data_IF_029570892367
#
_entry.id   IF_029570892367
#
_cell.length_a   1.000
_cell.length_b   1.000
_cell.length_c   1.000
_cell.angle_alpha   90.00
_cell.angle_beta   90.00
_cell.angle_gamma   90.00
#
_symmetry.space_group_name_H-M   'P 1'
#
loop_
_entity.id
_entity.type
_entity.pdbx_description
1 polymer ?
#
# COMPACT_ATOMS: atom_id res chain seq x y z
N UNK A 1 -26.50 1.81 30.54
CA UNK A 1 -26.00 1.06 30.93
C UNK A 1 -27.33 -0.44 30.67
N UNK A 2 -26.50 -0.78 29.70
CA UNK A 2 -27.32 -1.93 29.07
C UNK A 2 -27.70 -2.91 30.08
N UNK A 3 -29.52 -3.40 30.36
CA UNK A 3 -29.09 -4.36 31.51
C UNK A 3 -29.13 -5.86 31.25
N UNK A 4 -29.04 -6.29 30.30
CA UNK A 4 -28.68 -7.48 29.44
C UNK A 4 -27.43 -8.64 29.86
N UNK A 5 -26.29 -8.02 30.28
CA UNK A 5 -25.76 -8.74 31.06
C UNK A 5 -25.76 -9.30 32.16
N UNK A 6 -26.79 -9.05 32.61
CA UNK A 6 -26.66 -9.75 34.54
C UNK A 6 -27.12 -11.25 34.90
N UNK A 7 -27.32 -12.00 33.71
CA UNK A 7 -27.49 -13.36 33.72
C UNK A 7 -26.54 -14.31 32.85
N UNK A 8 -25.38 -14.57 33.11
CA UNK A 8 -24.79 -15.50 32.23
C UNK A 8 -23.99 -15.77 33.29
N UNK A 9 -24.49 -16.31 34.73
CA UNK A 9 -24.01 -16.88 35.57
C UNK A 9 -23.42 -18.37 35.46
N UNK A 10 -22.50 -18.56 34.39
CA UNK A 10 -22.00 -20.03 33.84
C UNK A 10 -21.43 -20.61 35.32
N UNK A 11 -21.90 -21.70 36.28
CA UNK A 11 -21.27 -22.48 37.17
C UNK A 11 -19.91 -23.07 36.62
N UNK A 12 -18.82 -22.56 37.07
CA UNK A 12 -17.48 -22.97 36.49
C UNK A 12 -17.40 -23.73 37.62
N UNK A 13 -16.87 -24.97 37.73
CA UNK A 13 -16.36 -26.12 38.51
C UNK A 13 -14.91 -26.21 37.86
N UNK A 14 -13.52 -26.26 39.01
CA UNK A 14 -12.48 -26.51 38.57
C UNK A 14 -12.27 -27.92 38.84
N UNK A 15 -12.02 -28.94 37.58
CA UNK A 15 -11.62 -29.79 37.57
C UNK A 15 -10.55 -30.51 37.97
N UNK A 16 -10.41 -31.54 38.98
CA UNK A 16 -8.75 -31.91 38.60
C UNK A 16 -8.08 -32.49 37.74
N UNK A 17 -8.83 -32.54 36.35
CA UNK A 17 -8.15 -32.52 35.05
C UNK A 17 -7.03 -31.36 34.82
N UNK A 18 -6.15 -31.42 34.83
CA UNK A 18 -5.12 -30.38 33.63
C UNK A 18 -5.18 -30.10 32.64
N UNK A 19 -4.53 -29.25 31.48
CA UNK A 19 -4.11 -28.75 30.41
C UNK A 19 -3.60 -29.12 30.06
N UNK A 20 -2.74 -29.82 28.81
CA UNK A 20 -1.37 -30.97 28.78
C UNK A 20 -0.55 -29.49 28.26
N UNK A 21 -0.84 -28.41 27.89
CA UNK A 21 -0.13 -27.10 26.73
C UNK A 21 -0.01 -26.70 28.56
N UNK A 22 -0.62 -26.20 28.86
CA UNK A 22 -0.81 -24.82 30.13
C UNK A 22 -0.54 -25.47 31.82
N UNK A 23 -0.52 -26.57 32.07
CA UNK A 23 -0.98 -27.31 33.05
C UNK A 23 -1.49 -26.55 33.86
N UNK A 24 -2.49 -25.88 33.95
CA UNK A 24 -3.49 -25.60 34.97
C UNK A 24 -4.69 -26.19 34.82
N UNK A 25 -5.26 -25.99 35.92
CA UNK A 25 -7.22 -26.84 35.90
C UNK A 25 -7.88 -26.28 34.53
N UNK A 26 -8.23 -27.25 34.22
CA UNK A 26 -9.56 -27.05 33.31
C UNK A 26 -10.74 -27.17 33.90
N UNK A 27 -11.55 -25.62 33.14
CA UNK A 27 -12.79 -25.23 33.86
C UNK A 27 -14.15 -26.35 33.27
N UNK A 28 -15.13 -26.83 33.55
CA UNK A 28 -16.32 -27.59 32.94
C UNK A 28 -17.08 -26.56 32.96
N UNK A 29 -17.41 -26.26 31.89
CA UNK A 29 -19.10 -25.63 30.62
C UNK A 29 -19.89 -26.28 30.21
N UNK A 30 -20.85 -26.67 30.66
CA UNK A 30 -21.66 -27.27 30.32
C UNK A 30 -21.87 -28.56 29.62
N UNK A 31 -20.62 -29.39 30.32
CA UNK A 31 -20.22 -30.72 30.13
C UNK A 31 -18.77 -30.89 29.37
N UNK A 32 -18.33 -29.35 28.86
CA UNK A 32 -17.16 -29.20 28.41
C UNK A 32 -15.85 -28.95 28.64
N UNK A 33 -15.09 -29.59 28.75
CA UNK A 33 -13.70 -29.33 29.39
C UNK A 33 -12.83 -28.43 28.88
N UNK A 34 -12.81 -26.72 29.27
CA UNK A 34 -12.26 -26.16 28.46
C UNK A 34 -10.93 -25.65 29.37
N UNK A 35 -9.71 -25.16 29.04
CA UNK A 35 -8.68 -24.86 29.01
C UNK A 35 -8.23 -22.93 28.66
N UNK A 36 -8.59 -22.24 30.00
CA UNK A 36 -9.10 -20.71 30.08
C UNK A 36 -7.63 -20.00 29.41
N UNK A 37 -6.30 -20.28 29.24
CA UNK A 37 -5.30 -20.06 28.91
C UNK A 37 -5.45 -20.36 26.79
N UNK A 38 -5.64 -21.65 26.50
CA UNK A 38 -5.89 -22.50 25.52
C UNK A 38 -6.86 -21.39 24.93
N UNK A 39 -7.63 -21.06 24.91
CA UNK A 39 -9.16 -20.60 24.55
C UNK A 39 -8.91 -19.13 24.72
N UNK A 40 -8.06 -18.53 25.59
CA UNK A 40 -7.87 -16.83 24.93
C UNK A 40 -6.47 -16.78 23.82
N UNK A 41 -5.91 -18.24 23.66
CA UNK A 41 -4.30 -18.20 22.53
C UNK A 41 -5.32 -18.19 21.37
N UNK A 42 -6.02 -18.95 21.28
CA UNK A 42 -7.54 -19.17 20.05
C UNK A 42 -8.01 -18.17 19.65
N UNK A 43 -8.58 -17.41 20.55
CA UNK A 43 -9.16 -16.31 19.82
C UNK A 43 -8.13 -15.05 20.08
N UNK A 44 -6.83 -14.97 19.97
CA UNK A 44 -6.04 -14.50 20.15
C UNK A 44 -5.14 -14.58 18.46
N UNK A 45 -4.85 -15.83 18.09
CA UNK A 45 -4.03 -16.11 17.02
C UNK A 45 -5.92 -16.25 16.06
N UNK A 46 -6.76 -16.62 16.34
CA UNK A 46 -7.72 -15.94 15.54
C UNK A 46 -7.96 -14.47 15.03
N UNK A 47 -8.25 -13.28 15.83
CA UNK A 47 -7.93 -12.21 15.84
C UNK A 47 -6.55 -11.18 14.78
N UNK A 48 -5.64 -11.86 15.45
CA UNK A 48 -4.32 -11.80 14.18
C UNK A 48 -4.52 -12.20 12.81
N UNK A 49 -4.78 -13.49 12.56
CA UNK A 49 -5.17 -13.87 11.76
C UNK A 49 -6.25 -13.43 10.40
N UNK A 50 -7.49 -12.83 11.64
CA UNK A 50 -8.49 -12.11 10.80
C UNK A 50 -8.52 -10.52 10.46
N UNK A 51 -7.12 -10.34 11.65
CA UNK A 51 -6.85 -8.52 11.24
C UNK A 51 -5.50 -9.13 9.78
N UNK A 52 -4.35 -9.58 9.67
CA UNK A 52 -3.82 -9.86 8.47
C UNK A 52 -4.90 -9.90 7.19
N UNK A 53 -6.12 -11.06 7.19
CA UNK A 53 -6.72 -10.82 6.47
C UNK A 53 -6.91 -9.70 5.37
N UNK A 54 -7.90 -8.92 6.46
CA UNK A 54 -8.08 -7.76 6.25
C UNK A 54 -7.32 -6.72 5.63
N UNK A 55 -6.27 -6.49 6.25
CA UNK A 55 -5.52 -5.65 5.46
C UNK A 55 -5.17 -6.03 4.78
N UNK A 56 -4.79 -7.34 4.22
CA UNK A 56 -4.52 -7.70 2.70
C UNK A 56 -5.39 -7.76 1.83
N UNK A 57 -6.51 -7.53 1.94
CA UNK A 57 -8.09 -7.31 0.95
C UNK A 57 -7.59 -6.31 0.65
N UNK A 58 -7.64 -5.44 2.06
CA UNK A 58 -7.71 -3.60 2.29
C UNK A 58 -6.18 -3.16 0.99
N UNK A 59 -5.26 -3.87 1.19
CA UNK A 59 -4.13 -3.60 0.50
C UNK A 59 -4.22 -3.96 -1.51
N UNK A 60 -4.94 -4.89 -1.35
CA UNK A 60 -5.30 -5.36 -3.04
C UNK A 60 -6.34 -4.15 -3.54
N UNK A 61 -7.06 -3.60 -2.63
CA UNK A 61 -8.06 -2.90 -3.10
C UNK A 61 -7.55 -1.71 -3.28
N UNK A 62 -6.59 -0.77 -2.67
CA UNK A 62 -5.67 0.10 -2.96
C UNK A 62 -4.99 0.23 -3.91
N UNK A 63 -4.21 -1.50 -4.40
CA UNK A 63 -3.25 -1.20 -5.16
C UNK A 63 -3.96 -1.34 -6.77
N UNK A 64 -5.47 -2.42 -6.71
CA UNK A 64 -6.35 -2.20 -7.76
C UNK A 64 -6.70 -1.11 -7.89
N UNK A 65 -7.07 -0.09 -6.96
CA UNK A 65 -7.27 1.77 -7.21
C UNK A 65 -5.95 2.90 -7.90
N UNK A 66 -5.24 2.25 -7.34
CA UNK A 66 -4.06 3.44 -7.90
C UNK A 66 -3.86 3.18 -9.55
N UNK A 67 -4.32 2.75 -9.90
CA UNK A 67 -4.21 2.67 -11.51
C UNK A 67 -2.76 2.31 -12.24
N UNK A 68 -2.13 1.58 -11.50
CA UNK A 68 -1.29 0.75 -11.86
C UNK A 68 -2.02 -0.41 -12.96
N UNK A 69 -1.36 -0.23 -14.30
CA UNK A 69 -1.25 -1.62 -15.25
C UNK A 69 -1.13 -2.86 -14.57
N UNK A 70 -2.17 -3.95 -14.82
CA UNK A 70 -1.59 -5.19 -14.59
C UNK A 70 -0.21 -5.99 -14.30
N UNK A 71 0.77 -5.52 -15.35
CA UNK A 71 1.70 -5.97 -15.91
C UNK A 71 2.63 -5.12 -14.70
N UNK A 72 2.32 -4.05 -13.85
CA UNK A 72 3.31 -3.37 -12.97
C UNK A 72 2.90 -3.71 -11.39
N UNK A 73 1.64 -4.66 -11.45
CA UNK A 73 1.82 -4.63 -10.00
C UNK A 73 2.91 -5.84 -9.23
N UNK A 74 3.32 -6.41 -9.91
CA UNK A 74 4.63 -7.39 -9.61
C UNK A 74 6.18 -6.35 -9.46
N UNK A 75 6.07 -5.08 -9.68
CA UNK A 75 6.97 -4.37 -9.85
C UNK A 75 7.59 -4.08 -8.61
N UNK A 76 8.82 -4.02 -7.78
CA UNK A 76 9.33 -3.56 -6.78
C UNK A 76 10.75 -3.68 -6.59
N UNK A 77 10.91 -2.68 -5.03
CA UNK A 77 12.98 -2.72 -5.57
C UNK A 77 13.46 -3.48 -5.70
N UNK A 78 13.06 -4.95 -5.31
CA UNK A 78 13.92 -5.96 -5.07
C UNK A 78 14.55 -6.67 -6.29
N UNK A 79 12.92 -6.61 -7.01
CA UNK A 79 13.41 -6.86 -8.07
C UNK A 79 13.58 -6.34 -9.80
N UNK A 80 13.96 -5.13 -9.23
CA UNK A 80 14.14 -4.25 -10.50
C UNK A 80 15.99 -4.57 -10.77
N UNK A 81 16.54 -5.01 -12.13
CA UNK A 81 17.96 -5.39 -12.27
C UNK A 81 18.03 -3.82 -12.84
N UNK A 82 19.69 -3.99 -11.82
CA UNK A 82 20.74 -2.91 -11.81
C UNK A 82 21.92 -2.81 -13.29
N UNK A 83 21.84 -2.49 -14.02
CA UNK A 83 22.52 -2.61 -14.91
C UNK A 83 23.97 -1.15 -15.15
N UNK A 84 23.18 -0.56 -15.08
CA UNK A 84 24.55 0.80 -14.60
C UNK A 84 24.51 1.57 -13.27
N UNK A 85 25.43 2.40 -12.78
CA UNK A 85 25.57 2.96 -12.03
C UNK A 85 24.47 4.52 -11.57
N UNK A 86 24.41 4.39 -12.83
CA UNK A 86 22.97 5.67 -12.63
C UNK A 86 21.52 5.08 -12.14
N UNK A 87 21.32 3.65 -12.67
CA UNK A 87 20.19 3.00 -12.03
C UNK A 87 20.11 2.58 -10.54
N UNK A 88 21.74 2.69 -10.07
CA UNK A 88 21.56 2.29 -8.63
C UNK A 88 21.20 3.43 -8.11
N UNK A 89 22.34 4.74 -8.22
CA UNK A 89 21.41 6.27 -7.59
C UNK A 89 20.24 6.10 -8.02
N UNK A 90 19.61 6.28 -8.97
CA UNK A 90 18.00 6.22 -8.98
C UNK A 90 16.94 5.67 -8.13
N UNK A 91 17.18 4.04 -7.76
CA UNK A 91 16.47 3.40 -7.17
C UNK A 91 16.91 3.97 -5.51
N UNK A 92 18.18 3.91 -5.06
CA UNK A 92 18.40 5.00 -3.87
C UNK A 92 17.49 5.73 -3.73
N UNK A 93 17.51 6.91 -4.64
CA UNK A 93 16.90 8.39 -4.74
C UNK A 93 15.11 7.92 -4.62
N UNK A 94 14.94 6.67 -5.17
CA UNK A 94 13.43 6.61 -5.05
C UNK A 94 12.89 6.02 -3.92
N UNK A 95 13.69 5.35 -3.03
CA UNK A 95 13.62 4.79 -1.63
C UNK A 95 13.81 6.23 -0.59
N UNK A 96 14.84 6.84 -1.21
CA UNK A 96 14.85 8.01 -0.28
C UNK A 96 13.64 8.88 -0.13
N UNK A 97 12.71 9.20 -1.54
CA UNK A 97 11.24 9.85 -1.60
C UNK A 97 10.56 9.00 -1.10
N UNK A 98 10.28 7.72 -1.21
CA UNK A 98 9.26 6.91 -0.45
C UNK A 98 9.31 6.98 0.95
N UNK A 99 10.31 6.79 1.64
CA UNK A 99 10.58 6.99 3.19
C UNK A 99 10.42 8.60 3.26
N UNK A 100 11.04 9.57 2.59
CA UNK A 100 10.56 10.78 2.82
C UNK A 100 8.85 11.31 3.27
N UNK A 101 8.06 10.74 2.04
CA UNK A 101 6.70 10.72 2.25
C UNK A 101 6.23 9.61 3.61
N UNK A 102 6.51 8.26 3.80
CA UNK A 102 6.26 7.96 4.59
C UNK A 102 6.06 8.95 6.06
N UNK A 103 7.42 9.29 6.26
CA UNK A 103 7.62 10.01 7.18
C UNK A 103 7.08 11.78 7.35
N UNK A 104 5.81 11.89 6.70
CA UNK A 104 4.93 13.25 6.26
C UNK A 104 5.83 14.38 5.97
N UNK A 105 6.78 14.27 4.91
CA UNK A 105 7.29 15.14 4.10
C UNK A 105 6.42 15.01 2.56
N UNK A 106 6.61 16.35 1.64
CA UNK A 106 5.87 16.56 0.39
C UNK A 106 6.91 16.82 -0.31
N UNK A 107 7.94 16.00 -0.61
CA UNK A 107 9.18 15.86 -1.83
C UNK A 107 8.60 15.88 -3.63
N UNK A 108 8.71 15.87 -4.01
CA UNK A 108 8.33 15.86 -5.86
C UNK A 108 9.90 15.23 -6.21
N UNK A 109 9.16 14.46 -7.43
CA UNK A 109 10.86 13.65 -7.80
C UNK A 109 10.39 13.65 -9.30
N UNK A 110 11.51 13.92 -9.84
CA UNK A 110 11.19 13.11 -11.52
C UNK A 110 12.30 12.68 -12.29
N UNK A 111 11.68 11.27 -12.83
CA UNK A 111 12.48 10.25 -13.26
C UNK A 111 12.83 10.74 -14.86
N UNK A 112 13.96 10.93 -15.45
CA UNK A 112 14.06 11.52 -16.41
C UNK A 112 15.39 10.67 -16.81
N UNK A 113 15.03 10.11 -18.69
CA UNK A 113 15.83 9.23 -19.23
C UNK A 113 15.07 8.87 -20.73
N UNK A 114 16.05 7.26 -21.07
CA UNK A 114 15.57 7.17 -22.34
C UNK A 114 14.13 5.58 -22.07
N UNK A 115 13.55 5.77 -23.19
CA UNK A 115 12.82 4.38 -22.57
C UNK A 115 13.18 3.02 -22.29
N UNK A 116 12.57 2.09 -21.68
CA UNK A 116 13.04 0.71 -21.56
C UNK A 116 14.29 0.91 -20.06
N UNK A 117 14.48 1.52 -19.38
CA UNK A 117 15.13 1.52 -18.17
C UNK A 117 14.37 1.60 -16.94
N UNK A 118 13.35 1.33 -17.16
CA UNK A 118 12.25 0.98 -15.81
C UNK A 118 11.98 1.97 -15.10
N UNK A 119 11.70 3.27 -15.73
CA UNK A 119 11.50 4.36 -14.68
C UNK A 119 9.65 3.85 -14.36
N UNK A 120 8.49 3.94 -14.99
CA UNK A 120 7.69 3.01 -14.54
C UNK A 120 7.58 1.60 -13.56
N UNK A 121 8.59 1.17 -13.62
CA UNK A 121 9.01 -0.34 -12.62
C UNK A 121 9.05 0.76 -11.37
N UNK A 122 10.34 1.32 -11.18
CA UNK A 122 10.53 2.36 -10.11
C UNK A 122 9.53 3.10 -9.49
N UNK A 123 8.45 4.02 -10.50
CA UNK A 123 6.90 4.65 -10.04
C UNK A 123 6.31 3.78 -9.35
N UNK A 124 6.19 2.48 -9.98
CA UNK A 124 5.32 1.49 -9.37
C UNK A 124 5.77 1.11 -8.01
N UNK A 125 7.66 0.81 -7.69
CA UNK A 125 7.65 0.31 -7.08
C UNK A 125 7.64 1.13 -5.60
N UNK A 126 7.50 2.74 -6.32
CA UNK A 126 7.25 3.88 -5.06
C UNK A 126 5.72 3.08 -4.61
N UNK A 127 4.85 3.78 -5.37
CA UNK A 127 3.31 3.43 -5.09
C UNK A 127 3.24 2.54 -4.45
N UNK A 128 3.66 0.83 -4.47
CA UNK A 128 3.59 -0.21 -3.88
C UNK A 128 4.34 0.06 -2.20
N UNK A 129 5.24 0.72 -1.98
CA UNK A 129 6.23 0.46 -0.88
C UNK A 129 5.15 1.56 0.29
N UNK A 130 4.82 2.64 -0.67
CA UNK A 130 3.49 3.65 0.65
C UNK A 130 2.77 3.28 0.77
N UNK A 131 1.54 1.90 -0.18
CA UNK A 131 0.53 1.34 0.12
C UNK A 131 0.53 0.44 1.01
N UNK A 132 1.82 -0.28 0.90
CA UNK A 132 1.96 -1.27 1.80
C UNK A 132 2.54 -1.12 3.39
N UNK A 133 3.30 0.00 3.25
CA UNK A 133 3.89 0.67 4.96
C UNK A 133 2.61 1.69 5.24
N UNK A 134 1.81 2.21 4.81
CA UNK A 134 1.33 3.21 5.19
C UNK A 134 -0.17 3.40 5.10
N UNK A 135 -1.03 4.17 5.48
CA UNK A 135 -2.72 4.22 5.14
C UNK A 135 -2.53 5.03 3.79
N UNK A 136 -1.66 5.55 3.65
CA UNK A 136 -1.55 6.89 2.38
C UNK A 136 -2.43 6.17 1.52
N UNK A 137 -2.82 7.19 0.60
CA UNK A 137 -3.69 6.62 -0.80
C UNK A 137 -2.18 7.17 -2.01
N UNK A 138 -2.15 6.74 -3.33
CA UNK A 138 -1.68 6.70 -4.11
C UNK A 138 -2.33 6.56 -5.65
N UNK A 139 -2.20 7.61 -6.86
CA UNK A 139 -2.47 7.48 -7.60
C UNK A 139 -1.54 7.47 -8.86
N UNK A 140 -1.13 6.33 -10.09
CA UNK A 140 -0.80 6.37 -11.12
C UNK A 140 -1.74 6.99 -12.06
N UNK A 141 -1.26 7.64 -13.11
CA UNK A 141 -1.45 8.08 -14.60
C UNK A 141 -0.88 9.02 -15.28
N UNK A 142 -1.60 8.98 -16.77
CA UNK A 142 -0.73 9.15 -17.62
C UNK A 142 -1.38 10.85 -18.09
N UNK A 143 -0.23 11.52 -18.51
CA UNK A 143 -1.01 13.33 -18.86
C UNK A 143 -2.17 13.18 -19.93
N UNK A 144 -2.42 11.88 -20.85
CA UNK A 144 -3.49 11.95 -21.34
C UNK A 144 -4.75 11.69 -20.89
N UNK A 145 -4.24 11.13 -19.94
CA UNK A 145 -5.79 10.27 -18.80
C UNK A 145 -6.55 11.57 -18.50
N UNK A 146 -4.95 12.54 -17.72
CA UNK A 146 -5.99 13.45 -17.13
C UNK A 146 -6.61 14.47 -18.12
N UNK A 147 -5.53 14.94 -19.52
CA UNK A 147 -6.15 15.74 -20.31
C UNK A 147 -7.88 15.28 -20.69
N UNK A 148 -8.33 14.16 -20.70
CA UNK A 148 -9.24 13.47 -21.46
C UNK A 148 -10.69 13.69 -20.12
N UNK A 149 -10.41 12.93 -19.09
CA UNK A 149 -11.09 13.74 -18.09
C UNK A 149 -11.28 15.04 -17.78
N UNK A 150 -10.15 16.02 -18.60
CA UNK A 150 -10.82 17.41 -18.22
C UNK A 150 -11.46 17.44 -19.22
N UNK A 151 -11.47 17.28 -20.83
CA UNK A 151 -12.13 17.22 -21.99
C UNK A 151 -13.72 16.78 -21.79
N UNK A 152 -13.90 15.76 -20.70
CA UNK A 152 -15.15 14.96 -20.55
C UNK A 152 -15.74 15.89 -19.78
N UNK A 153 -15.70 16.63 -18.83
CA UNK A 153 -16.30 17.54 -18.37
C UNK A 153 -16.94 18.59 -18.62
N UNK A 154 -16.26 19.23 -20.13
CA UNK A 154 -17.21 20.05 -21.37
C UNK A 154 -18.56 19.78 -21.89
N UNK A 155 -18.51 18.14 -21.99
CA UNK A 155 -19.62 17.40 -22.40
C UNK A 155 -20.98 17.28 -21.61
N UNK A 156 -20.46 17.45 -20.03
CA UNK A 156 -21.46 17.47 -19.22
C UNK A 156 -21.75 18.35 -18.07
N UNK A 157 -22.52 19.51 -18.18
CA UNK A 157 -22.88 20.63 -17.27
C UNK A 157 -23.18 20.02 -15.65
N UNK A 158 -22.74 18.48 -15.24
CA UNK A 158 -22.57 18.13 -13.87
C UNK A 158 -21.49 18.45 -13.16
N UNK A 159 -20.55 17.99 -14.13
CA UNK A 159 -18.96 17.77 -13.95
C UNK A 159 -18.45 18.72 -13.95
N UNK A 160 -17.45 19.25 -13.34
CA UNK A 160 -16.57 20.28 -13.67
C UNK A 160 -15.24 20.10 -13.29
N UNK A 161 -14.04 20.80 -14.38
CA UNK A 161 -12.50 20.67 -14.36
C UNK A 161 -12.17 20.51 -12.97
N UNK A 162 -12.62 21.48 -11.75
CA UNK A 162 -12.05 21.76 -10.63
C UNK A 162 -12.35 20.39 -9.97
N UNK A 163 -13.43 19.74 -9.85
CA UNK A 163 -13.47 18.60 -9.55
C UNK A 163 -12.63 17.20 -9.83
N UNK A 164 -12.07 17.56 -11.02
CA UNK A 164 -11.11 16.61 -11.74
C UNK A 164 -9.83 16.88 -11.14
N UNK A 165 -9.66 18.30 -10.90
CA UNK A 165 -7.88 19.03 -10.29
C UNK A 165 -8.20 18.51 -8.96
N UNK A 166 -9.35 18.65 -7.73
CA UNK A 166 -9.36 18.16 -6.43
C UNK A 166 -9.77 16.72 -6.34
N UNK A 167 -9.73 16.18 -7.75
CA UNK A 167 -9.73 14.55 -7.58
C UNK A 167 -8.00 14.11 -7.41
N UNK A 168 -7.42 14.56 -8.38
CA UNK A 168 -5.88 14.47 -8.70
C UNK A 168 -5.18 14.99 -7.51
N UNK A 169 -5.66 15.92 -6.78
CA UNK A 169 -4.91 16.46 -5.72
C UNK A 169 -5.23 15.97 -4.99
N UNK A 170 -5.91 15.22 -3.74
CA UNK A 170 -6.41 14.68 -3.24
C UNK A 170 -5.56 13.36 -2.39
N UNK A 171 -4.89 12.65 -3.57
CA UNK A 171 -4.11 11.90 -3.08
C UNK A 171 -2.49 12.24 -2.84
N UNK A 172 -1.83 11.59 -2.13
CA UNK A 172 -0.70 11.63 -0.85
C UNK A 172 0.04 11.47 -1.71
N UNK A 173 0.37 10.46 -2.74
CA UNK A 173 1.28 10.57 -4.20
C UNK A 173 0.65 10.42 -5.38
N UNK A 174 0.38 11.57 -6.13
CA UNK A 174 0.47 11.21 -8.16
C UNK A 174 1.72 10.87 -8.40
N UNK A 175 1.41 9.53 -9.53
CA UNK A 175 2.66 9.97 -10.33
C UNK A 175 1.94 9.96 -11.82
N UNK A 176 2.46 10.71 -12.34
CA UNK A 176 1.70 10.97 -13.83
C UNK A 176 2.97 10.78 -14.81
N UNK A 177 2.99 9.75 -15.64
CA UNK A 177 4.05 8.92 -16.71
C UNK A 177 3.74 9.71 -17.97
N UNK A 178 4.34 9.41 -19.17
CA UNK A 178 4.56 9.80 -20.18
C UNK A 178 4.14 11.16 -20.31
N UNK A 179 4.89 12.15 -19.35
CA UNK A 179 5.39 13.65 -19.78
C UNK A 179 6.44 13.99 -21.25
N UNK A 180 5.95 13.51 -23.02
CA UNK A 180 6.61 14.10 -23.70
C UNK A 180 6.63 15.69 -23.63
N UNK A 181 7.50 16.13 -22.97
CA UNK A 181 8.09 17.76 -23.22
C UNK A 181 9.30 18.01 -22.53
N UNK A 182 9.84 19.22 -23.04
CA UNK A 182 10.87 19.28 -22.46
C UNK A 182 10.48 20.55 -21.50
N UNK A 183 10.38 19.94 -20.38
CA UNK A 183 10.40 20.65 -19.11
C UNK A 183 11.99 21.32 -18.21
N UNK A 184 11.95 22.71 -18.53
CA UNK A 184 12.54 22.82 -17.43
C UNK A 184 12.47 23.12 -15.64
N UNK A 185 12.38 21.87 -15.09
CA UNK A 185 11.94 21.93 -13.48
C UNK A 185 12.62 22.13 -12.55
N UNK A 186 12.71 22.81 -11.57
CA UNK A 186 13.29 23.15 -10.74
C UNK A 186 12.86 21.66 -9.41
N UNK A 187 13.12 20.81 -9.97
CA UNK A 187 13.11 19.52 -9.08
C UNK A 187 13.90 19.21 -8.73
N UNK A 188 14.10 18.09 -7.81
CA UNK A 188 14.60 16.76 -7.80
C UNK A 188 14.54 15.77 -8.51
N UNK A 189 15.64 15.87 -9.57
CA UNK A 189 16.02 14.82 -11.48
C UNK A 189 16.30 14.06 -10.85
N UNK A 190 16.15 12.47 -11.29
CA UNK A 190 17.09 11.04 -11.16
C UNK A 190 17.60 11.12 -12.47
N UNK A 191 18.20 11.20 -13.17
CA UNK A 191 18.85 11.03 -14.34
C UNK A 191 19.22 9.89 -14.29
N UNK A 192 18.50 8.62 -15.56
CA UNK A 192 18.52 7.09 -15.83
C UNK A 192 19.06 7.45 -17.22
N UNK A 193 20.44 7.46 -17.49
CA UNK A 193 20.86 7.16 -18.72
C UNK A 193 22.09 6.16 -18.28
N UNK A 194 21.69 4.96 -18.99
CA UNK A 194 23.17 3.88 -19.07
C UNK A 194 23.74 4.31 -20.39
N UNK A 195 24.78 4.59 -20.87
CA UNK A 195 26.05 4.95 -21.87
C UNK A 195 25.57 3.66 -22.73
N UNK A 196 25.08 3.47 -23.91
CA UNK A 196 25.28 2.61 -24.84
C UNK A 196 26.46 2.93 -25.21
N UNK A 197 27.66 1.33 -24.46
CA UNK A 197 29.15 0.76 -25.00
C UNK A 197 28.75 0.51 -26.64
N UNK A 198 28.60 1.46 -27.82
CA UNK A 198 28.21 0.61 -28.72
C UNK A 198 30.34 0.58 -28.39
N UNK A 199 30.43 -0.60 -29.04
CA UNK A 199 31.75 -1.21 -29.89
C UNK A 199 31.32 -1.44 -31.01
#
# INVERSE_FOLDING_TARGET
MNPLFKTLQIPTEATKTVCPIHQIPVMEIAGHKLCKLCAKETIHQSQIAYEAELQQCLLQQKIKNSGLNKRYLDCGFKNYVISCPQQDNAIQLCQAFAQQIISNLHPNLLLIGTPGIGKTHLSASVIRNILHNTRRSARYTTSADIAQRMMDTWADTAHSENEVIKHFSSFDLLVIDEYVDRCDVRSVAASLSCGTNIG
#
